data_IF_786145214254
#
_entry.id   IF_786145214254
#
_cell.length_a   1.000
_cell.length_b   1.000
_cell.length_c   1.000
_cell.angle_alpha   90.00
_cell.angle_beta   90.00
_cell.angle_gamma   90.00
#
_symmetry.space_group_name_H-M   'P 1'
#
loop_
_entity.id
_entity.type
_entity.pdbx_description
1 polymer ?
#
# COMPACT_ATOMS: atom_id res chain seq x y z
N UNK A 1 11.28 13.61 -16.92
CA UNK A 1 9.83 13.37 -17.95
C UNK A 1 8.34 13.57 -17.13
N UNK A 2 7.78 13.36 -16.34
CA UNK A 2 6.19 13.76 -15.79
C UNK A 2 5.99 15.06 -16.25
N UNK A 3 6.96 15.84 -15.84
CA UNK A 3 7.05 17.32 -16.22
C UNK A 3 6.86 17.71 -18.11
N UNK A 4 7.56 16.99 -18.61
CA UNK A 4 7.80 17.19 -19.97
C UNK A 4 6.87 16.66 -20.95
N UNK A 5 6.82 15.63 -20.39
CA UNK A 5 5.87 14.51 -21.10
C UNK A 5 4.74 14.36 -20.76
N UNK A 6 4.27 14.27 -19.66
CA UNK A 6 2.98 14.33 -18.89
C UNK A 6 2.75 12.84 -18.69
N UNK A 7 3.23 11.66 -18.86
CA UNK A 7 3.62 10.40 -18.44
C UNK A 7 4.79 10.13 -17.30
N UNK A 8 4.38 8.85 -16.89
CA UNK A 8 4.91 8.16 -16.13
C UNK A 8 4.54 6.82 -15.46
N UNK A 9 5.05 5.83 -15.93
CA UNK A 9 4.71 4.78 -15.22
C UNK A 9 4.30 4.38 -13.51
N UNK A 10 3.21 4.21 -13.43
CA UNK A 10 2.89 3.73 -11.64
C UNK A 10 2.90 2.56 -11.69
N UNK A 11 3.52 1.84 -10.71
CA UNK A 11 3.83 -0.13 -10.58
C UNK A 11 4.11 0.40 -8.88
N UNK A 12 3.85 -1.12 -8.67
CA UNK A 12 4.33 -1.24 -7.33
C UNK A 12 5.96 -1.17 -6.58
N UNK A 13 6.27 -0.94 -7.45
CA UNK A 13 7.95 -0.93 -7.19
C UNK A 13 8.43 0.54 -6.67
N UNK A 14 7.48 1.63 -7.49
CA UNK A 14 7.75 2.78 -7.55
C UNK A 14 6.82 3.48 -6.91
N UNK A 15 5.64 3.33 -7.06
CA UNK A 15 3.82 3.72 -6.43
C UNK A 15 4.57 4.70 -4.96
N UNK A 16 4.52 3.87 -3.91
CA UNK A 16 5.14 4.88 -2.74
C UNK A 16 6.30 5.88 -2.82
N UNK A 17 7.00 5.97 -3.75
CA UNK A 17 8.34 7.25 -3.78
C UNK A 17 7.55 8.38 -4.89
N UNK A 18 6.68 7.81 -5.83
CA UNK A 18 5.99 8.65 -6.90
C UNK A 18 5.17 9.53 -5.91
N UNK A 19 4.29 9.08 -4.82
CA UNK A 19 3.47 9.66 -3.81
C UNK A 19 3.95 10.62 -3.25
N UNK A 20 4.87 9.80 -2.71
CA UNK A 20 6.16 10.98 -2.19
C UNK A 20 6.76 11.89 -2.48
N UNK A 21 7.14 11.83 -3.86
CA UNK A 21 8.00 12.57 -4.50
C UNK A 21 6.74 13.70 -4.92
N UNK A 22 5.64 13.19 -5.38
CA UNK A 22 4.52 14.04 -5.81
C UNK A 22 4.22 15.41 -4.67
N UNK A 23 4.49 15.01 -3.71
CA UNK A 23 3.43 15.50 -2.33
C UNK A 23 4.75 16.45 -1.64
N UNK A 24 6.33 15.79 -1.88
CA UNK A 24 6.95 17.07 -1.58
C UNK A 24 7.38 18.24 -2.69
N UNK A 25 7.32 17.83 -3.90
CA UNK A 25 7.15 18.72 -4.84
C UNK A 25 5.95 19.41 -5.32
N UNK A 26 4.96 19.16 -4.49
CA UNK A 26 3.59 20.13 -4.82
C UNK A 26 2.92 19.48 -5.96
N UNK A 27 3.00 18.36 -6.71
CA UNK A 27 3.06 18.43 -8.29
C UNK A 27 1.25 17.68 -7.78
N UNK A 28 0.35 18.32 -7.81
CA UNK A 28 -1.18 17.67 -7.70
C UNK A 28 -1.82 16.48 -8.85
N UNK A 29 -1.27 16.78 -10.05
CA UNK A 29 -1.64 16.18 -10.76
C UNK A 29 -1.38 14.80 -10.63
N UNK A 30 0.11 14.87 -10.33
CA UNK A 30 0.85 14.00 -10.27
C UNK A 30 0.74 12.89 -9.20
N UNK A 31 0.25 13.27 -7.83
CA UNK A 31 -0.31 12.70 -6.70
C UNK A 31 -1.68 12.12 -7.04
N UNK A 32 -2.37 13.05 -7.29
CA UNK A 32 -3.63 12.25 -8.19
C UNK A 32 -4.00 11.36 -8.85
N UNK A 33 -2.87 11.28 -10.17
CA UNK A 33 -2.65 9.83 -10.61
C UNK A 33 -2.17 8.42 -9.87
N UNK A 34 -1.49 8.87 -8.94
CA UNK A 34 -0.42 8.15 -8.12
C UNK A 34 -1.98 7.56 -6.79
N UNK A 35 -2.95 8.03 -6.75
CA UNK A 35 -4.15 7.37 -6.04
C UNK A 35 -4.88 6.92 -6.95
N UNK A 36 -5.13 7.34 -7.58
CA UNK A 36 -5.90 6.89 -8.91
C UNK A 36 -5.34 5.71 -9.33
N UNK A 37 -4.02 4.99 -9.68
CA UNK A 37 -3.25 3.55 -9.48
C UNK A 37 -3.28 3.07 -8.65
N UNK A 38 -3.02 3.64 -7.37
CA UNK A 38 -2.98 3.27 -6.27
C UNK A 38 -4.12 2.10 -5.82
N UNK A 39 -5.09 2.87 -6.17
CA UNK A 39 -6.18 1.53 -5.87
C UNK A 39 -6.68 0.26 -6.49
N UNK A 40 -6.31 0.65 -7.91
CA UNK A 40 -5.66 -0.37 -8.67
C UNK A 40 -4.85 -1.41 -8.67
N UNK A 41 -3.42 -0.86 -7.96
CA UNK A 41 -2.57 -1.64 -7.85
C UNK A 41 -2.74 -2.62 -6.31
N UNK A 42 -3.46 -2.14 -5.53
CA UNK A 42 -3.53 -3.03 -4.30
C UNK A 42 -4.35 -4.28 -4.56
N UNK A 43 -3.90 -5.55 -4.77
CA UNK A 43 -4.51 -6.65 -4.77
C UNK A 43 -3.96 -7.88 -3.56
N UNK A 44 -4.61 -8.88 -3.59
CA UNK A 44 -3.77 -9.87 -2.77
C UNK A 44 -2.30 -9.73 -2.88
N UNK A 45 -1.75 -10.28 -3.58
CA UNK A 45 -0.49 -10.60 -3.99
C UNK A 45 0.68 -8.77 -3.54
N UNK A 46 -0.18 -7.76 -4.00
CA UNK A 46 0.76 -6.92 -3.80
C UNK A 46 0.23 -5.79 -2.95
N UNK A 47 -0.94 -5.63 -1.73
CA UNK A 47 -1.06 -5.30 -0.30
C UNK A 47 -0.10 -5.50 0.49
N UNK A 48 0.64 -6.22 1.33
CA UNK A 48 1.72 -6.64 1.73
C UNK A 48 2.65 -5.71 1.71
N UNK A 49 3.51 -5.55 0.37
CA UNK A 49 4.44 -4.56 0.15
C UNK A 49 4.16 -3.13 -0.45
N UNK A 50 3.13 -3.23 -0.83
CA UNK A 50 2.31 -1.62 -0.64
C UNK A 50 2.25 -0.60 0.70
N UNK A 51 1.53 -1.91 1.73
CA UNK A 51 1.62 -1.52 3.25
C UNK A 51 2.76 -1.31 3.84
N UNK A 52 3.68 -2.03 3.26
CA UNK A 52 5.10 -1.81 3.81
C UNK A 52 5.96 -0.14 3.32
N UNK A 53 5.45 -0.30 1.72
CA UNK A 53 6.48 0.91 1.56
C UNK A 53 5.77 2.04 1.66
N UNK A 54 4.74 2.05 2.53
CA UNK A 54 3.46 3.15 2.50
C UNK A 54 3.65 3.67 3.75
N UNK A 55 3.90 2.39 4.90
CA UNK A 55 5.08 2.70 6.17
C UNK A 55 6.17 3.31 6.08
N UNK A 56 6.70 2.82 5.08
CA UNK A 56 8.58 3.09 5.25
C UNK A 56 9.02 4.54 4.67
N UNK A 57 8.16 4.96 3.69
CA UNK A 57 7.99 6.26 3.24
C UNK A 57 7.72 7.38 3.11
N UNK A 58 6.46 6.68 4.61
CA UNK A 58 5.70 7.92 4.92
C UNK A 58 5.22 8.71 4.23
N UNK A 59 3.87 8.13 3.49
CA UNK A 59 3.41 8.55 2.10
C UNK A 59 2.49 9.81 2.95
N UNK A 60 2.26 10.86 2.24
CA UNK A 60 1.93 11.84 3.13
C UNK A 60 0.17 11.87 3.21
N UNK A 61 -0.25 12.76 4.39
CA UNK A 61 -1.39 12.93 4.10
C UNK A 61 -2.65 12.01 4.91
N UNK A 62 -4.03 11.94 4.63
CA UNK A 62 -4.33 10.43 4.89
C UNK A 62 -3.89 9.47 3.97
N UNK A 63 -3.47 9.06 2.90
CA UNK A 63 -3.02 8.46 2.16
C UNK A 63 -2.56 7.12 2.93
N UNK A 64 -1.55 7.11 3.60
CA UNK A 64 -0.95 6.15 4.68
C UNK A 64 -1.51 5.24 5.20
N UNK A 65 -2.79 5.83 6.01
CA UNK A 65 -3.34 5.21 6.95
C UNK A 65 -4.93 4.51 5.76
N UNK A 66 -5.17 5.03 5.02
CA UNK A 66 -5.80 4.75 3.81
C UNK A 66 -5.68 3.22 3.08
N UNK A 67 -4.27 3.36 2.65
CA UNK A 67 -4.38 2.22 2.15
C UNK A 67 -3.16 1.12 2.98
N UNK A 68 -3.20 1.37 4.54
CA UNK A 68 -2.49 0.08 5.27
C UNK A 68 -4.16 0.05 5.62
N UNK A 69 -5.42 0.21 5.54
CA UNK A 69 -6.57 0.25 5.75
C UNK A 69 -7.05 -1.01 5.09
N UNK A 70 -6.82 -0.28 3.68
CA UNK A 70 -7.13 -1.14 2.41
C UNK A 70 -6.34 -2.92 2.20
N UNK A 71 -5.28 -2.48 2.69
CA UNK A 71 -4.12 -3.34 2.36
C UNK A 71 -4.57 -4.43 3.35
N UNK A 72 -5.08 -4.39 4.89
CA UNK A 72 -5.50 -5.22 5.65
C UNK A 72 -6.48 -5.74 5.57
N UNK A 73 -7.74 -5.09 4.93
CA UNK A 73 -9.42 -5.03 4.01
C UNK A 73 -9.23 -6.17 3.03
N UNK A 74 -7.83 -6.50 2.23
CA UNK A 74 -7.56 -7.31 1.61
C UNK A 74 -6.90 -8.52 1.88
N UNK A 75 -6.12 -8.32 2.88
CA UNK A 75 -5.08 -9.49 3.48
C UNK A 75 -5.71 -10.33 4.40
N UNK A 76 -6.98 -9.83 5.13
CA UNK A 76 -7.33 -10.73 6.30
C UNK A 76 -8.53 -11.85 5.95
N UNK A 77 -9.51 -11.15 4.81
CA UNK A 77 -10.20 -12.69 4.41
C UNK A 77 -9.54 -13.89 3.52
N UNK A 78 -8.21 -13.77 3.27
CA UNK A 78 -7.17 -14.84 2.66
C UNK A 78 -6.09 -15.36 3.28
N UNK A 79 -5.89 -14.33 4.85
CA UNK A 79 -5.12 -14.65 5.90
C UNK A 79 -4.30 -15.73 5.62
N UNK A 80 -4.73 -17.29 5.62
CA UNK A 80 -4.10 -18.04 5.86
C UNK A 80 -3.34 -18.79 4.24
N UNK A 81 -3.59 -18.13 3.17
CA UNK A 81 -3.19 -18.36 1.85
C UNK A 81 -1.57 -17.22 1.57
N UNK A 82 -1.16 -16.51 2.63
CA UNK A 82 -0.23 -15.84 2.53
C UNK A 82 1.40 -16.71 3.11
N UNK A 83 2.42 -16.37 2.52
CA UNK A 83 3.74 -17.08 2.85
C UNK A 83 3.68 -16.69 3.80
N UNK A 84 4.89 -17.12 5.05
CA UNK A 84 5.34 -16.21 5.97
C UNK A 84 6.55 -15.03 5.84
N UNK A 85 7.09 -15.36 4.21
CA UNK A 85 7.62 -14.31 3.18
C UNK A 85 6.96 -12.87 3.05
N UNK A 86 5.73 -13.33 2.95
CA UNK A 86 4.92 -12.05 2.65
C UNK A 86 4.14 -11.36 3.90
N UNK A 87 4.16 -11.70 4.88
CA UNK A 87 3.59 -11.27 6.34
C UNK A 87 4.76 -10.65 7.31
N UNK A 88 5.98 -11.41 6.84
CA UNK A 88 7.22 -10.88 7.80
C UNK A 88 7.80 -9.51 7.17
N UNK A 89 7.34 -8.95 5.70
CA UNK A 89 7.50 -7.83 5.39
C UNK A 89 6.79 -6.91 6.13
N UNK A 90 5.46 -7.11 6.84
CA UNK A 90 4.90 -6.22 6.99
C UNK A 90 5.33 -5.37 8.13
N UNK A 91 5.06 -4.14 8.66
CA UNK A 91 5.47 -3.10 9.54
C UNK A 91 4.59 -3.59 10.62
N UNK A 92 5.04 -3.47 11.89
CA UNK A 92 4.82 -4.04 13.43
C UNK A 92 3.21 -3.00 13.27
N UNK A 93 3.12 -1.93 13.34
CA UNK A 93 1.37 -1.10 13.36
C UNK A 93 0.63 -2.15 12.03
N UNK A 94 0.89 -2.38 11.05
CA UNK A 94 -0.21 -2.93 10.30
C UNK A 94 -0.11 -4.15 10.68
N UNK A 95 0.86 -5.27 11.40
CA UNK A 95 0.83 -6.53 11.21
C UNK A 95 0.00 -6.57 13.04
N UNK A 96 0.11 -5.76 13.73
CA UNK A 96 -0.77 -5.20 15.21
C UNK A 96 -2.42 -4.85 14.96
N UNK A 97 -2.55 -4.02 13.45
CA UNK A 97 -3.80 -3.65 13.11
C UNK A 97 -4.45 -5.08 12.63
N UNK A 98 -3.89 -5.87 11.80
CA UNK A 98 -4.42 -7.30 11.12
C UNK A 98 -4.45 -8.11 11.93
N UNK A 99 -3.97 -8.91 13.02
CA UNK A 99 -4.08 -9.25 13.88
C UNK A 99 -5.72 -9.06 14.76
N UNK A 100 -5.77 -7.92 14.97
CA UNK A 100 -7.25 -7.30 15.72
C UNK A 100 -8.58 -7.68 15.05
N UNK A 101 -8.48 -7.85 13.74
CA UNK A 101 -9.69 -8.25 13.03
C UNK A 101 -10.14 -9.10 13.70
N UNK A 102 -11.54 -8.99 13.41
CA UNK A 102 -12.23 -10.12 13.63
C UNK A 102 -12.75 -11.36 12.69
N UNK A 103 -12.28 -10.56 11.46
CA UNK A 103 -13.17 -11.55 10.17
C UNK A 103 -11.26 -12.29 9.51
N UNK A 104 -10.42 -12.17 10.45
CA UNK A 104 -9.14 -12.94 10.39
C UNK A 104 -9.44 -14.40 9.63
N UNK A 105 -9.40 -14.89 8.37
CA UNK A 105 -9.30 -16.27 7.93
C UNK A 105 -8.13 -17.16 8.86
N UNK A 106 -8.32 -17.59 9.56
CA UNK A 106 -7.39 -18.57 10.08
C UNK A 106 -7.52 -20.55 9.92
N UNK A 107 -6.81 -21.05 9.55
CA UNK A 107 -7.31 -22.47 9.08
C UNK A 107 -7.22 -23.10 10.70
N UNK A 108 -6.89 -22.36 11.60
CA UNK A 108 -6.92 -23.68 12.98
C UNK A 108 -7.34 -22.56 14.00
N UNK A 109 -8.13 -22.70 14.74
CA UNK A 109 -8.18 -21.80 16.11
C UNK A 109 -7.81 -22.87 17.32
#
# INVERSE_FOLDING_TARGET
DYIYDGNIGVSVENWASLVKMADLLQIGALFDKCVEVGSDIITAETAPKLARNAVELEVGGNLQPEVIQIAIDVIAPQFSSYKHTDLTILPLQVFEALLKRDDLEVRNE
#
